data_IF_395986604765
#
_entry.id   IF_395986604765
#
_cell.length_a   1.000
_cell.length_b   1.000
_cell.length_c   1.000
_cell.angle_alpha   90.00
_cell.angle_beta   90.00
_cell.angle_gamma   90.00
#
_symmetry.space_group_name_H-M   'P 1'
#
loop_
_entity.id
_entity.type
_entity.pdbx_description
1 polymer ?
#
# COMPACT_ATOMS: atom_id res chain seq x y z
N UNK A 1 -13.66 25.53 20.38
CA UNK A 1 -13.57 24.44 20.25
C UNK A 1 -13.20 23.53 18.62
N UNK A 2 -11.98 23.19 19.12
CA UNK A 2 -11.23 22.02 18.20
C UNK A 2 -12.04 21.04 17.62
N UNK A 3 -12.36 20.87 16.80
CA UNK A 3 -13.26 20.16 15.97
C UNK A 3 -12.86 18.93 16.13
N UNK A 4 -12.83 17.74 17.10
CA UNK A 4 -11.97 17.07 17.45
C UNK A 4 -12.27 15.95 16.35
N UNK A 5 -11.63 15.87 15.17
CA UNK A 5 -11.47 15.18 14.05
C UNK A 5 -11.54 13.66 14.57
N UNK A 6 -12.91 12.59 14.63
CA UNK A 6 -13.09 11.54 14.97
C UNK A 6 -12.65 10.60 13.94
N UNK A 7 -11.81 9.42 14.58
CA UNK A 7 -11.00 8.65 13.91
C UNK A 7 -12.19 8.04 12.62
N UNK A 8 -11.47 7.50 11.28
CA UNK A 8 -12.77 6.73 10.03
C UNK A 8 -12.46 5.38 11.08
N UNK A 9 -14.03 4.95 11.03
CA UNK A 9 -13.94 3.51 11.80
C UNK A 9 -13.49 2.36 10.60
N UNK A 10 -12.52 1.38 10.57
CA UNK A 10 -12.36 0.88 9.15
C UNK A 10 -12.26 -0.51 9.57
N UNK A 11 -12.83 -1.45 8.97
CA UNK A 11 -12.75 -2.51 8.54
C UNK A 11 -12.04 -3.40 8.02
N UNK A 12 -10.97 -4.76 7.89
CA UNK A 12 -10.43 -4.96 7.50
C UNK A 12 -10.79 -6.41 6.60
N UNK A 13 -10.97 -7.07 5.51
CA UNK A 13 -11.37 -8.46 5.04
C UNK A 13 -9.93 -9.17 4.23
N UNK A 14 -9.25 -9.72 4.93
CA UNK A 14 -8.57 -10.50 4.68
C UNK A 14 -7.28 -9.91 5.59
N UNK A 15 -6.47 -11.17 6.21
CA UNK A 15 -5.89 -10.97 7.27
C UNK A 15 -4.56 -11.55 7.26
N UNK A 16 -4.13 -11.35 5.68
CA UNK A 16 -2.89 -11.45 5.01
C UNK A 16 -1.64 -10.49 5.30
N UNK A 17 -0.71 -10.50 4.41
CA UNK A 17 0.20 -9.34 4.62
C UNK A 17 -0.26 -8.21 4.47
N UNK A 18 -1.09 -7.91 3.94
CA UNK A 18 -1.17 -6.52 3.82
C UNK A 18 -2.38 -6.41 4.13
N UNK A 19 -3.77 -6.95 5.35
CA UNK A 19 -4.33 -6.65 6.28
C UNK A 19 -3.71 -6.74 7.69
N UNK A 20 -2.13 -7.23 7.91
CA UNK A 20 -1.55 -7.38 9.16
C UNK A 20 -1.03 -5.80 9.12
N UNK A 21 -0.23 -5.41 7.97
CA UNK A 21 0.62 -4.05 7.73
C UNK A 21 -0.89 -2.92 8.03
N UNK A 22 -1.86 -2.70 7.34
CA UNK A 22 -3.09 -2.08 7.81
C UNK A 22 -3.59 -1.97 9.22
N UNK A 23 -3.51 -2.97 9.75
CA UNK A 23 -3.58 -2.40 11.31
C UNK A 23 -2.60 -2.31 12.12
N UNK A 24 -1.68 -2.83 11.87
CA UNK A 24 -0.07 -2.31 12.41
C UNK A 24 -0.18 -0.68 12.01
N UNK A 25 -0.31 -0.33 11.06
CA UNK A 25 0.06 0.96 10.62
C UNK A 25 -1.29 2.06 11.07
N UNK A 26 -2.02 1.35 11.71
CA UNK A 26 -3.40 1.79 12.13
C UNK A 26 -3.33 2.15 13.54
N UNK A 27 -2.49 1.29 14.48
CA UNK A 27 -1.79 2.03 15.49
C UNK A 27 -1.22 3.18 16.08
N UNK A 28 -0.58 3.96 14.88
CA UNK A 28 0.22 4.91 14.68
C UNK A 28 -0.24 6.08 13.89
N UNK A 29 -1.60 5.96 13.52
CA UNK A 29 -2.29 7.19 12.45
C UNK A 29 -3.55 7.71 13.40
N UNK A 30 -3.37 8.56 13.84
CA UNK A 30 -5.05 9.34 14.47
C UNK A 30 -6.01 9.71 14.06
N UNK A 31 -6.15 9.46 12.27
CA UNK A 31 -7.40 9.68 11.59
C UNK A 31 -7.88 8.50 11.40
N UNK A 32 -7.22 7.23 11.55
CA UNK A 32 -8.65 5.85 11.74
C UNK A 32 -7.97 5.14 12.81
N UNK A 33 -9.26 4.20 12.88
CA UNK A 33 -9.19 3.49 14.02
C UNK A 33 -9.83 2.16 12.86
N UNK A 34 -9.14 0.83 13.35
CA UNK A 34 -9.80 -0.79 13.43
C UNK A 34 -10.21 -0.72 13.94
N UNK A 35 -11.42 -1.14 13.30
CA UNK A 35 -12.57 -1.86 14.57
C UNK A 35 -13.40 -3.14 14.61
N UNK A 36 -13.01 -4.06 13.01
CA UNK A 36 -13.13 -4.65 12.63
C UNK A 36 -12.15 -5.69 11.60
N UNK A 37 -12.14 -7.00 12.15
CA UNK A 37 -11.36 -7.88 11.08
C UNK A 37 -12.16 -9.12 10.92
N UNK A 38 -12.41 -9.41 9.16
CA UNK A 38 -13.17 -10.42 9.23
C UNK A 38 -11.75 -11.56 8.42
N UNK A 39 -11.37 -12.52 8.82
CA UNK A 39 -10.70 -13.43 7.96
C UNK A 39 -11.06 -14.95 7.82
N UNK A 40 -11.91 -15.48 6.78
CA UNK A 40 -12.41 -17.07 7.05
C UNK A 40 -11.38 -18.26 7.78
N UNK A 41 -10.14 -17.99 7.56
CA UNK A 41 -9.01 -19.14 7.64
C UNK A 41 -8.28 -19.14 9.14
N UNK A 42 -8.15 -17.61 9.88
CA UNK A 42 -7.64 -17.39 10.87
C UNK A 42 -8.44 -17.05 11.84
N UNK A 43 -7.90 -17.92 13.34
CA UNK A 43 -8.74 -17.72 14.42
C UNK A 43 -8.01 -16.18 15.34
N UNK A 44 -8.93 -15.90 15.78
CA UNK A 44 -8.68 -14.34 16.71
C UNK A 44 -7.77 -14.79 17.60
N UNK A 45 -7.56 -16.01 18.51
CA UNK A 45 -6.42 -16.19 19.19
C UNK A 45 -5.52 -15.81 18.73
N UNK A 46 -4.96 -16.31 17.29
CA UNK A 46 -3.71 -16.58 16.10
C UNK A 46 -3.30 -14.72 16.06
N UNK A 47 -4.32 -13.93 15.49
CA UNK A 47 -4.46 -12.74 15.36
C UNK A 47 -4.17 -12.25 17.18
N UNK A 48 -4.63 -12.48 17.97
CA UNK A 48 -4.40 -11.73 19.55
C UNK A 48 -2.46 -12.37 19.70
N UNK A 49 -2.52 -13.44 18.82
CA UNK A 49 -0.71 -13.98 19.00
C UNK A 49 0.31 -12.98 18.47
N UNK A 50 -0.53 -13.18 16.79
CA UNK A 50 0.30 -11.83 16.28
C UNK A 50 0.56 -10.47 16.79
N UNK A 51 -0.68 -9.85 17.09
CA UNK A 51 -0.83 -8.93 17.99
C UNK A 51 0.07 -8.62 19.33
N UNK A 52 0.62 -9.81 20.17
CA UNK A 52 1.19 -9.84 20.98
C UNK A 52 2.66 -9.73 20.54
N UNK A 53 3.08 -10.04 19.54
CA UNK A 53 4.51 -10.65 18.70
C UNK A 53 5.09 -9.61 18.05
N UNK A 54 4.72 -9.49 17.07
CA UNK A 54 5.08 -8.60 15.66
C UNK A 54 4.25 -7.30 15.60
N UNK A 55 3.32 -7.09 15.96
CA UNK A 55 3.29 -5.44 15.90
C UNK A 55 3.81 -4.38 16.04
N UNK A 56 3.35 -3.44 15.55
CA UNK A 56 3.77 -1.95 16.01
C UNK A 56 3.57 -1.05 17.30
N UNK A 57 2.75 -1.85 18.22
CA UNK A 57 2.12 -1.57 19.63
C UNK A 57 3.44 -1.72 20.33
N UNK A 58 3.43 -0.56 21.09
CA UNK A 58 4.27 -0.66 22.48
C UNK A 58 4.21 -2.12 23.62
N UNK A 59 5.57 -2.23 24.25
CA UNK A 59 5.46 -3.52 25.06
C UNK A 59 4.40 -3.47 25.97
N UNK A 60 4.45 -2.38 26.95
CA UNK A 60 2.93 -2.34 27.41
C UNK A 60 1.77 -2.69 26.89
N UNK A 61 1.43 -2.14 25.94
CA UNK A 61 0.47 -2.58 24.79
C UNK A 61 -0.07 -3.83 24.03
N UNK A 62 0.94 -4.34 23.83
CA UNK A 62 1.08 -6.06 23.36
C UNK A 62 0.81 -6.40 24.69
N UNK A 63 1.19 -6.42 25.92
CA UNK A 63 0.90 -6.94 26.96
C UNK A 63 -0.59 -6.80 27.60
N UNK A 64 -1.36 -6.05 27.50
CA UNK A 64 -2.86 -5.79 27.37
C UNK A 64 -4.03 -6.47 26.09
N UNK A 65 -3.25 -7.21 25.33
CA UNK A 65 -4.09 -7.32 24.57
C UNK A 65 -5.06 -8.62 24.63
N UNK A 66 -5.77 -8.72 25.07
CA UNK A 66 -7.11 -9.99 25.17
C UNK A 66 -8.19 -10.07 24.46
N UNK A 67 -8.40 -11.17 24.25
CA UNK A 67 -9.29 -12.04 23.94
C UNK A 67 -10.79 -12.45 24.79
N UNK A 68 -11.74 -11.11 24.30
CA UNK A 68 -13.22 -11.37 25.11
C UNK A 68 -14.10 -11.36 24.02
N UNK A 69 -14.88 -12.87 23.97
CA UNK A 69 -15.89 -13.55 23.18
C UNK A 69 -15.38 -13.14 21.42
N UNK A 70 -15.79 -12.77 20.59
CA UNK A 70 -15.47 -12.32 19.50
C UNK A 70 -14.59 -10.89 19.45
N UNK A 71 -14.10 -10.49 20.39
CA UNK A 71 -13.43 -8.96 20.56
C UNK A 71 -11.42 -8.98 20.76
N UNK A 72 -11.12 -8.36 20.03
CA UNK A 72 -9.31 -8.41 20.81
C UNK A 72 -10.01 -6.68 21.52
N UNK A 73 -9.58 -6.76 22.69
CA UNK A 73 -9.27 -5.90 23.33
C UNK A 73 -7.97 -5.50 23.58
N UNK A 74 -7.90 -4.43 23.62
CA UNK A 74 -6.39 -3.24 23.78
C UNK A 74 -6.16 -2.28 24.80
N UNK A 75 -5.32 -2.47 25.77
CA UNK A 75 -5.92 -1.28 26.60
C UNK A 75 -6.97 -1.58 27.69
N UNK A 76 -7.93 -2.29 26.78
CA UNK A 76 -9.14 -2.14 27.73
C UNK A 76 -10.07 -1.00 26.97
N UNK A 77 -9.58 -0.43 25.54
CA UNK A 77 -10.45 1.05 25.01
C UNK A 77 -10.67 0.49 23.79
N UNK A 78 -9.73 0.07 22.80
CA UNK A 78 -9.71 -0.22 21.83
C UNK A 78 -9.88 -1.80 21.57
N UNK A 79 -11.66 -1.97 20.82
CA UNK A 79 -12.12 -3.31 20.57
C UNK A 79 -12.36 -3.55 18.91
N UNK A 80 -11.71 -4.59 18.52
CA UNK A 80 -11.54 -5.33 17.40
C UNK A 80 -12.63 -6.41 17.33
N UNK A 81 -13.62 -6.19 17.02
CA UNK A 81 -14.80 -7.62 16.17
C UNK A 81 -13.40 -8.38 15.60
N UNK A 82 -13.52 -9.63 15.71
CA UNK A 82 -12.72 -10.33 14.77
C UNK A 82 -14.49 -11.75 14.56
N UNK A 83 -14.53 -11.87 12.76
CA UNK A 83 -15.25 -12.20 12.11
C UNK A 83 -14.56 -13.12 11.20
N UNK A 84 -15.38 -14.44 11.00
CA UNK A 84 -14.83 -15.37 10.26
C UNK A 84 -16.29 -15.96 9.05
N UNK A 85 -16.41 -14.80 8.14
CA UNK A 85 -17.20 -15.15 7.22
C UNK A 85 -16.90 -14.90 6.14
N UNK A 86 -17.49 -15.71 5.19
CA UNK A 86 -17.24 -15.87 3.65
C UNK A 86 -18.09 -15.24 2.86
N UNK A 87 -19.06 -15.29 3.43
CA UNK A 87 -20.55 -14.28 2.27
C UNK A 87 -19.83 -12.86 3.01
N UNK A 88 -19.78 -11.68 2.18
CA UNK A 88 -19.35 -10.72 3.02
C UNK A 88 -20.19 -9.37 3.14
N UNK A 89 -21.30 -9.89 2.95
CA UNK A 89 -22.75 -9.34 3.37
C UNK A 89 -23.02 -9.59 5.08
N UNK A 90 -23.10 -10.90 5.31
CA UNK A 90 -22.94 -11.53 7.05
C UNK A 90 -21.53 -11.08 7.77
N UNK A 91 -20.87 -10.35 6.80
CA UNK A 91 -20.05 -9.93 7.79
C UNK A 91 -20.65 -8.58 8.99
N UNK A 92 -21.41 -8.13 8.45
CA UNK A 92 -22.61 -7.39 9.09
C UNK A 92 -21.10 -5.96 9.51
N UNK A 93 -20.69 -5.10 8.82
CA UNK A 93 -20.16 -4.11 8.99
C UNK A 93 -20.54 -2.99 9.75
N UNK A 94 -21.83 -2.69 9.59
CA UNK A 94 -22.66 -1.86 10.34
C UNK A 94 -23.01 -1.91 12.40
N UNK A 95 -22.67 -3.41 11.93
CA UNK A 95 -23.17 -3.80 13.43
C UNK A 95 -21.75 -3.01 14.82
N UNK A 96 -20.60 -3.04 14.11
CA UNK A 96 -19.55 -2.19 14.84
C UNK A 96 -18.96 -1.27 14.32
N UNK A 97 -20.04 -0.55 13.32
CA UNK A 97 -19.98 1.12 12.82
C UNK A 97 -18.86 1.35 11.86
N UNK A 98 -18.45 0.41 11.52
CA UNK A 98 -17.31 -0.15 9.84
C UNK A 98 -18.16 1.67 8.88
N UNK A 99 -17.29 2.16 8.38
CA UNK A 99 -17.45 2.95 7.85
C UNK A 99 -16.92 2.86 5.78
N UNK A 100 -15.39 2.82 6.50
CA UNK A 100 -14.61 1.73 5.02
C UNK A 100 -14.12 0.63 5.08
N UNK A 101 -14.33 -0.25 4.14
CA UNK A 101 -13.47 -1.91 4.29
C UNK A 101 -12.11 -1.31 3.32
N UNK A 102 -10.94 -2.13 3.89
CA UNK A 102 -9.65 -2.38 3.13
C UNK A 102 -9.83 -3.96 3.17
N UNK A 103 -10.35 -4.15 1.28
CA UNK A 103 -10.64 -5.67 1.18
C UNK A 103 -9.00 -6.40 0.52
N UNK A 104 -8.37 -7.15 1.42
CA UNK A 104 -7.36 -7.62 1.92
C UNK A 104 -7.26 -9.07 1.23
N UNK A 105 -7.86 -9.61 0.62
CA UNK A 105 -8.15 -10.93 0.20
C UNK A 105 -7.44 -11.37 -0.87
N UNK A 106 -7.74 -10.30 -1.78
CA UNK A 106 -7.29 -10.61 -3.61
C UNK A 106 -8.84 -11.70 -3.76
N UNK A 107 -8.92 -12.22 -3.65
CA UNK A 107 -9.94 -13.12 -4.44
C UNK A 107 -11.43 -12.34 -4.43
N UNK A 108 -11.83 -11.09 -3.67
CA UNK A 108 -13.08 -9.66 -4.38
C UNK A 108 -12.14 -8.93 -5.24
N UNK A 109 -12.00 -9.14 -6.31
CA UNK A 109 -11.45 -8.16 -6.98
C UNK A 109 -12.68 -7.28 -7.95
N UNK A 110 -13.65 -7.53 -7.69
CA UNK A 110 -14.53 -6.98 -8.72
C UNK A 110 -15.54 -6.09 -7.90
N UNK A 111 -16.52 -5.13 -8.54
CA UNK A 111 -16.94 -3.99 -7.69
C UNK A 111 -18.31 -5.05 -7.61
N UNK A 112 -19.04 -5.20 -7.82
CA UNK A 112 -19.91 -6.45 -8.15
C UNK A 112 -19.85 -7.36 -6.29
N UNK A 113 -18.77 -7.73 -6.00
CA UNK A 113 -18.51 -8.81 -5.03
C UNK A 113 -18.33 -7.81 -3.94
N UNK A 114 -17.09 -6.51 -4.55
CA UNK A 114 -17.11 -5.58 -2.90
C UNK A 114 -18.15 -4.55 -2.79
N UNK A 115 -19.21 -5.08 -3.45
CA UNK A 115 -20.50 -4.23 -3.09
C UNK A 115 -21.33 -5.25 -1.90
N UNK A 116 -21.40 -6.46 -1.56
CA UNK A 116 -21.14 -6.99 -0.46
C UNK A 116 -20.85 -6.41 0.61
N UNK A 117 -19.85 -5.96 0.64
CA UNK A 117 -19.44 -5.19 2.25
C UNK A 117 -20.32 -3.91 2.23
N UNK A 118 -20.67 -3.24 1.31
CA UNK A 118 -21.81 -2.12 1.33
C UNK A 118 -22.81 -2.42 1.59
N UNK A 119 -23.38 -3.44 0.77
CA UNK A 119 -24.75 -4.01 1.51
C UNK A 119 -24.64 -4.76 2.96
N UNK A 120 -23.39 -5.08 3.56
CA UNK A 120 -22.77 -5.24 5.16
C UNK A 120 -23.24 -3.91 6.12
N UNK A 121 -23.04 -3.06 5.43
CA UNK A 121 -23.28 -1.63 6.07
C UNK A 121 -21.90 -0.57 6.07
N UNK A 122 -20.89 -0.86 4.92
CA UNK A 122 -19.69 0.13 4.93
C UNK A 122 -20.37 1.00 3.75
N UNK A 123 -20.09 2.15 4.33
CA UNK A 123 -20.45 3.61 3.18
C UNK A 123 -19.37 3.08 1.67
N UNK A 124 -18.00 2.53 1.81
CA UNK A 124 -17.01 2.45 0.82
C UNK A 124 -16.29 1.24 0.93
N UNK A 125 -15.09 0.91 -0.29
CA UNK A 125 -14.72 -0.28 0.19
C UNK A 125 -13.36 -0.06 -1.03
N UNK A 126 -12.05 -0.07 -0.32
CA UNK A 126 -10.60 -0.18 -0.87
C UNK A 126 -10.10 -1.46 -1.51
N UNK A 127 -10.23 -1.75 -2.63
CA UNK A 127 -9.39 -3.02 -3.13
C UNK A 127 -8.15 -2.99 -2.73
N UNK A 128 -7.43 -3.63 -2.25
CA UNK A 128 -5.75 -3.55 -2.13
C UNK A 128 -5.51 -4.54 -3.53
N UNK A 129 -4.77 -4.13 -3.86
CA UNK A 129 -3.90 -4.26 -5.33
C UNK A 129 -4.52 -4.44 -6.02
N UNK A 130 -5.56 -5.73 -7.63
CA UNK A 130 -6.16 -5.15 -8.46
C UNK A 130 -7.62 -5.67 -8.50
N UNK A 131 -8.60 -4.36 -9.10
CA UNK A 131 -9.33 -4.61 -9.54
C UNK A 131 -9.64 -4.88 -11.44
N UNK A 132 -11.00 -5.69 -11.24
CA UNK A 132 -10.78 -5.70 -12.89
C UNK A 132 -11.67 -4.68 -13.44
N UNK A 133 -12.58 -4.20 -12.87
CA UNK A 133 -13.14 -3.21 -12.74
C UNK A 133 -13.60 -1.82 -11.89
N UNK A 134 -13.07 -1.90 -10.43
CA UNK A 134 -13.00 -0.52 -9.88
C UNK A 134 -12.00 0.28 -10.69
N UNK A 135 -12.85 1.51 -10.46
CA UNK A 135 -11.66 2.62 -10.96
C UNK A 135 -10.33 2.68 -9.39
N UNK A 136 -9.14 3.21 -9.83
CA UNK A 136 -7.96 2.88 -9.69
C UNK A 136 -7.68 4.52 -8.86
N UNK A 137 -7.76 4.64 -8.12
CA UNK A 137 -7.29 5.77 -7.14
C UNK A 137 -5.67 5.38 -6.38
N UNK A 138 -4.78 6.51 -6.98
CA UNK A 138 -3.43 6.49 -6.31
C UNK A 138 -3.55 8.14 -5.49
N UNK A 139 -2.88 8.19 -4.39
CA UNK A 139 -3.01 9.65 -3.61
C UNK A 139 -2.07 10.04 -4.35
N UNK A 140 -1.89 11.41 -4.73
CA UNK A 140 -0.91 12.36 -5.59
C UNK A 140 -0.03 11.59 -7.15
N UNK A 141 -1.23 11.13 -7.58
CA UNK A 141 -0.92 10.32 -8.74
C UNK A 141 -2.36 11.32 -9.65
N UNK A 142 -3.43 10.50 -9.43
CA UNK A 142 -4.69 10.96 -9.79
C UNK A 142 -5.75 11.06 -9.20
N UNK A 143 -5.70 11.53 -7.65
CA UNK A 143 -6.68 11.93 -6.57
C UNK A 143 -7.43 12.96 -7.15
N UNK A 144 -6.49 14.11 -7.73
CA UNK A 144 -7.59 15.53 -8.53
C UNK A 144 -8.37 14.98 -9.58
N UNK A 145 -8.42 13.92 -9.81
CA UNK A 145 -9.16 13.50 -11.04
C UNK A 145 -10.65 12.97 -10.55
N UNK A 146 -11.01 12.78 -9.22
CA UNK A 146 -11.82 12.06 -8.42
C UNK A 146 -13.32 12.83 -8.35
N UNK A 147 -13.90 12.77 -9.50
CA UNK A 147 -15.31 13.72 -9.73
C UNK A 147 -16.07 13.48 -9.07
N UNK A 148 -16.58 12.02 -8.24
CA UNK A 148 -17.27 11.69 -7.40
C UNK A 148 -17.52 10.62 -6.55
N UNK A 149 -17.76 10.49 -5.17
CA UNK A 149 -17.52 9.17 -4.16
C UNK A 149 -17.94 8.27 -5.18
N UNK A 150 -16.80 7.63 -4.92
CA UNK A 150 -17.30 6.02 -5.47
C UNK A 150 -17.27 5.06 -4.65
N UNK A 151 -18.26 4.50 -4.17
CA UNK A 151 -18.22 3.35 -3.22
C UNK A 151 -17.38 2.17 -3.05
N UNK A 152 -16.95 1.66 -4.20
CA UNK A 152 -15.47 0.90 -4.29
C UNK A 152 -14.73 1.53 -5.37
N UNK A 153 -13.12 1.50 -4.50
CA UNK A 153 -12.23 1.77 -5.60
C UNK A 153 -11.26 1.08 -5.29
N UNK A 154 -10.02 1.16 -6.40
CA UNK A 154 -8.91 -0.09 -6.15
C UNK A 154 -7.60 1.21 -5.76
N UNK A 155 -7.34 0.61 -4.57
CA UNK A 155 -5.45 1.37 -4.67
C UNK A 155 -4.17 1.25 -5.31
N UNK A 156 -4.41 -0.05 -6.36
CA UNK A 156 -3.58 -0.83 -7.20
C UNK A 156 -2.35 -1.17 -6.68
N UNK A 157 -1.25 -1.78 -7.46
CA UNK A 157 -0.33 -2.84 -6.76
C UNK A 157 0.41 -1.71 -5.94
N UNK A 158 1.17 -2.46 -4.73
CA UNK A 158 2.19 -1.93 -3.93
C UNK A 158 3.37 -1.00 -4.18
N UNK A 159 3.79 -1.49 -5.77
CA UNK A 159 4.89 -0.74 -6.42
C UNK A 159 4.56 0.59 -7.35
N UNK A 160 3.22 0.14 -7.89
CA UNK A 160 2.74 1.24 -8.26
C UNK A 160 2.53 2.35 -7.89
N UNK A 161 1.38 2.10 -6.39
CA UNK A 161 1.51 3.37 -5.32
C UNK A 161 2.80 3.92 -5.54
N UNK A 162 3.88 3.07 -4.78
CA UNK A 162 5.18 3.64 -4.29
C UNK A 162 5.63 4.62 -5.45
N UNK A 163 5.66 4.61 -6.82
CA UNK A 163 6.16 4.90 -8.38
C UNK A 163 5.15 5.88 -8.73
N UNK A 164 4.26 5.48 -8.69
CA UNK A 164 3.34 6.90 -9.86
C UNK A 164 3.47 7.75 -9.02
N UNK A 165 3.54 8.68 -7.88
CA UNK A 165 3.59 9.87 -7.87
C UNK A 165 4.75 10.73 -8.32
N UNK A 166 6.20 10.00 -8.09
CA UNK A 166 7.45 10.39 -8.81
C UNK A 166 7.38 10.09 -10.42
N UNK A 167 6.83 9.56 -11.16
CA UNK A 167 6.72 8.61 -12.60
C UNK A 167 5.60 10.49 -12.86
N UNK A 168 4.68 10.69 -12.37
CA UNK A 168 4.11 11.59 -12.75
C UNK A 168 4.94 13.19 -12.71
N UNK A 169 5.14 12.98 -11.57
CA UNK A 169 6.05 14.44 -11.56
C UNK A 169 7.27 14.63 -12.74
N UNK A 170 7.94 14.07 -12.71
CA UNK A 170 9.12 13.45 -13.62
C UNK A 170 7.97 13.79 -15.01
N UNK A 171 7.28 13.44 -15.48
CA UNK A 171 6.76 13.34 -16.67
C UNK A 171 6.00 15.09 -16.66
N UNK A 172 5.26 15.61 -15.55
CA UNK A 172 4.83 17.11 -15.81
C UNK A 172 6.06 17.78 -16.12
N UNK A 173 7.62 18.16 -14.84
CA UNK A 173 8.33 18.63 -15.13
C UNK A 173 9.00 18.63 -16.31
N UNK A 174 9.97 17.70 -16.99
CA UNK A 174 10.55 17.22 -18.00
C UNK A 174 10.15 16.68 -19.05
N UNK A 175 8.85 16.02 -19.21
CA UNK A 175 8.42 14.85 -20.38
C UNK A 175 9.17 13.54 -20.30
N UNK A 176 8.79 12.43 -19.68
CA UNK A 176 8.93 10.96 -19.70
C UNK A 176 8.67 10.68 -20.77
N UNK A 177 9.99 10.14 -21.46
CA UNK A 177 9.55 9.25 -22.56
C UNK A 177 9.58 8.02 -22.36
N UNK A 178 11.01 7.19 -21.02
CA UNK A 178 10.81 6.01 -21.10
C UNK A 178 11.02 5.99 -19.43
N UNK A 179 10.52 4.87 -19.11
CA UNK A 179 10.45 4.36 -17.75
C UNK A 179 10.76 2.71 -17.23
N UNK A 180 11.72 2.40 -17.04
CA UNK A 180 12.04 0.99 -16.78
C UNK A 180 12.38 0.58 -15.14
N UNK A 181 11.97 -0.13 -14.83
CA UNK A 181 11.82 -0.10 -13.31
C UNK A 181 12.19 -1.74 -13.26
N UNK A 182 13.47 -2.19 -11.77
CA UNK A 182 13.60 -2.85 -11.06
C UNK A 182 12.92 -3.05 -9.65
N UNK A 183 11.76 -3.67 -9.30
CA UNK A 183 12.05 -3.89 -7.73
C UNK A 183 12.29 -4.97 -7.57
N UNK A 184 12.76 -4.62 -6.37
CA UNK A 184 13.94 -6.00 -5.57
C UNK A 184 13.31 -5.80 -4.21
N UNK A 185 12.43 -6.85 -3.62
CA UNK A 185 11.62 -7.03 -2.50
C UNK A 185 12.19 -8.07 -1.37
N UNK A 186 12.32 -8.26 -0.15
CA UNK A 186 12.10 -8.93 0.32
C UNK A 186 10.84 -10.33 -0.14
N UNK A 187 11.13 -11.65 0.75
CA UNK A 187 10.17 -12.71 0.68
C UNK A 187 8.60 -11.87 1.65
N UNK A 188 7.28 -12.00 1.35
CA UNK A 188 6.69 -11.51 2.07
C UNK A 188 6.00 -12.81 3.23
N UNK A 189 5.49 -12.47 4.53
CA UNK A 189 4.92 -13.21 5.34
C UNK A 189 3.90 -14.01 4.22
N UNK A 190 4.05 -15.40 5.28
CA UNK A 190 3.15 -16.02 3.87
C UNK A 190 2.63 -16.63 2.90
N UNK A 191 3.97 -15.94 2.02
CA UNK A 191 4.76 -16.44 0.74
C UNK A 191 4.90 -18.00 0.90
N UNK A 192 4.64 -19.06 -0.26
CA UNK A 192 5.08 -19.97 0.25
C UNK A 192 6.83 -20.24 -0.33
N UNK A 193 7.18 -20.72 0.29
CA UNK A 193 8.82 -20.89 0.73
C UNK A 193 9.19 -21.93 -0.30
N UNK A 194 8.57 -22.63 -1.08
CA UNK A 194 8.92 -23.80 -1.57
C UNK A 194 7.78 -24.66 -2.04
N UNK A 195 7.51 -25.43 -3.68
CA UNK A 195 6.64 -26.69 -3.87
C UNK A 195 5.51 -26.34 -4.31
N UNK A 196 5.02 -24.93 -3.49
CA UNK A 196 3.90 -24.58 -4.28
C UNK A 196 3.75 -22.90 -4.93
N UNK A 197 3.12 -22.52 -5.73
CA UNK A 197 2.94 -21.30 -6.21
C UNK A 197 0.85 -21.27 -6.25
N UNK A 198 0.34 -19.91 -5.69
CA UNK A 198 -0.57 -19.38 -6.05
C UNK A 198 -1.22 -19.71 -7.43
N UNK A 199 -0.37 -19.30 -8.14
CA UNK A 199 -0.07 -19.50 -10.18
C UNK A 199 0.44 -20.94 -10.59
N UNK A 200 -0.38 -21.89 -10.92
CA UNK A 200 0.35 -23.27 -11.03
C UNK A 200 1.33 -23.39 -12.34
N UNK A 201 0.58 -21.97 -13.26
CA UNK A 201 1.88 -21.97 -14.14
C UNK A 201 3.09 -21.03 -14.35
N UNK A 202 3.29 -20.32 -12.59
CA UNK A 202 4.64 -19.92 -12.53
C UNK A 202 5.15 -21.24 -12.09
N UNK A 203 6.55 -21.67 -12.76
CA UNK A 203 7.07 -22.39 -11.92
C UNK A 203 8.26 -21.94 -11.42
N UNK A 204 8.62 -20.78 -11.42
CA UNK A 204 9.84 -20.05 -10.68
C UNK A 204 9.49 -20.04 -9.16
N UNK A 205 8.06 -19.41 -9.21
CA UNK A 205 7.78 -19.42 -7.32
C UNK A 205 7.46 -20.51 -6.99
N UNK A 206 7.98 -21.80 -8.01
CA UNK A 206 7.33 -23.32 -6.83
C UNK A 206 8.86 -23.55 -6.59
N UNK A 207 10.29 -22.92 -6.90
CA UNK A 207 11.21 -23.02 -6.18
C UNK A 207 11.51 -22.36 -4.78
N UNK A 208 12.54 -22.95 -4.34
CA UNK A 208 12.86 -22.56 -3.25
C UNK A 208 13.52 -21.30 -3.29
N UNK A 209 12.73 -20.38 -2.23
CA UNK A 209 13.07 -18.83 -2.25
C UNK A 209 14.10 -18.42 -0.93
N UNK A 210 14.00 -19.24 0.01
CA UNK A 210 15.66 -18.71 0.61
C UNK A 210 16.72 -18.15 0.93
N UNK A 211 16.94 -19.14 -0.23
CA UNK A 211 18.67 -19.10 -0.96
C UNK A 211 18.75 -18.40 -2.27
N UNK A 212 17.27 -17.89 -2.81
CA UNK A 212 17.64 -17.72 -4.36
C UNK A 212 16.99 -16.25 -4.63
N UNK A 213 17.17 -15.43 -5.66
CA UNK A 213 16.83 -14.78 -6.34
C UNK A 213 15.92 -15.18 -7.12
N UNK A 214 14.38 -15.00 -7.16
CA UNK A 214 13.45 -15.62 -7.59
C UNK A 214 12.81 -14.58 -8.28
N UNK A 215 12.78 -14.23 -9.71
CA UNK A 215 12.01 -13.39 -10.72
C UNK A 215 10.31 -13.86 -10.18
N UNK A 216 9.46 -12.27 -10.16
CA UNK A 216 8.27 -12.30 -9.59
C UNK A 216 7.45 -11.72 -10.41
N UNK A 217 5.96 -11.65 -10.65
CA UNK A 217 4.90 -11.29 -11.56
C UNK A 217 4.79 -9.65 -10.83
N UNK A 218 5.22 -9.20 -11.26
CA UNK A 218 4.40 -7.48 -10.86
C UNK A 218 3.76 -6.73 -11.55
N UNK A 219 2.68 -6.45 -11.27
CA UNK A 219 1.61 -5.44 -11.72
C UNK A 219 1.44 -4.21 -11.93
N UNK A 220 2.73 -3.43 -11.35
CA UNK A 220 2.87 -1.76 -10.94
C UNK A 220 2.30 -1.56 -12.46
N UNK A 221 3.32 -1.94 -13.57
CA UNK A 221 2.84 -1.55 -15.04
C UNK A 221 1.96 -1.12 -15.69
N UNK A 222 0.81 -2.82 -15.44
CA UNK A 222 -0.72 -2.21 -15.31
C UNK A 222 -1.95 -1.60 -14.69
N UNK A 223 -1.02 -1.38 -13.30
CA UNK A 223 -1.89 -0.31 -12.60
C UNK A 223 -1.32 1.08 -13.13
N UNK A 224 -0.19 1.31 -13.53
CA UNK A 224 0.31 2.81 -13.94
C UNK A 224 -0.25 2.72 -15.21
N UNK A 225 -0.37 2.20 -16.35
CA UNK A 225 -1.23 2.26 -17.58
C UNK A 225 -2.72 2.64 -17.31
N UNK A 226 -3.18 2.21 -16.27
CA UNK A 226 -4.54 2.64 -16.05
C UNK A 226 -4.56 4.45 -15.18
N UNK A 227 -3.86 4.58 -14.42
CA UNK A 227 -3.68 6.31 -13.81
C UNK A 227 -2.87 7.00 -14.38
N UNK A 228 -1.85 6.93 -15.47
CA UNK A 228 -1.15 7.88 -16.28
C UNK A 228 -1.36 6.89 -18.28
N UNK A 229 -2.60 7.74 -18.76
CA UNK A 229 -2.97 6.65 -19.80
C UNK A 229 -2.32 7.92 -20.58
N UNK A 230 -1.35 8.56 -20.62
CA UNK A 230 -0.32 9.69 -21.41
C UNK A 230 0.87 9.17 -21.80
N UNK A 231 1.07 7.78 -20.80
CA UNK A 231 2.05 7.51 -20.76
C UNK A 231 2.29 5.84 -20.65
N UNK A 232 1.04 5.14 -21.66
CA UNK A 232 0.93 3.85 -21.46
C UNK A 232 2.35 3.54 -22.77
N UNK A 233 2.41 2.51 -22.70
CA UNK A 233 3.76 1.94 -23.70
C UNK A 233 4.76 2.41 -23.41
N UNK A 234 5.48 3.45 -22.51
CA UNK A 234 6.32 3.96 -21.89
C UNK A 234 6.92 4.02 -20.95
N UNK A 235 5.88 2.81 -20.14
CA UNK A 235 6.49 2.40 -18.80
C UNK A 235 6.63 0.91 -18.75
N UNK A 236 7.59 0.73 -18.31
CA UNK A 236 7.67 -1.31 -18.23
C UNK A 236 8.47 -1.43 -16.69
N UNK A 237 8.20 -2.44 -16.61
CA UNK A 237 9.18 -3.07 -15.00
C UNK A 237 9.11 -4.32 -14.83
N UNK A 238 9.83 -4.88 -14.31
CA UNK A 238 9.83 -6.06 -13.63
C UNK A 238 10.24 -6.60 -12.02
N UNK A 239 10.09 -7.58 -11.62
CA UNK A 239 10.07 -7.33 -9.78
C UNK A 239 11.23 -8.73 -8.97
N UNK A 240 12.06 -9.00 -8.49
CA UNK A 240 12.78 -9.72 -7.76
C UNK A 240 12.01 -10.21 -6.64
N UNK A 241 11.95 -11.20 -5.48
CA UNK A 241 12.02 -11.25 -4.64
C UNK A 241 13.39 -12.08 -4.09
N UNK A 242 13.81 -11.60 -2.94
CA UNK A 242 15.29 -11.83 -2.49
C UNK A 242 15.16 -12.51 -1.05
N UNK A 243 16.24 -12.96 -0.14
CA UNK A 243 16.09 -13.72 1.07
C UNK A 243 16.43 -12.20 1.84
N UNK A 244 15.65 -11.37 1.83
CA UNK A 244 15.73 -10.05 2.88
C UNK A 244 14.52 -9.92 3.92
N UNK A 245 14.64 -9.53 4.90
CA UNK A 245 13.41 -9.37 5.91
C UNK A 245 12.57 -8.08 5.66
N UNK A 246 13.33 -7.01 4.95
CA UNK A 246 12.74 -6.17 5.30
C UNK A 246 12.90 -4.92 3.49
N UNK A 247 12.24 -4.21 3.72
CA UNK A 247 12.95 -3.21 2.35
C UNK A 247 12.49 -3.63 1.04
N UNK A 248 12.15 -2.69 0.53
CA UNK A 248 12.10 -2.37 -1.56
C UNK A 248 13.33 -1.90 -1.90
N UNK A 249 14.24 -2.31 -2.47
CA UNK A 249 14.88 -1.43 -2.88
C UNK A 249 14.28 -1.26 -4.70
N UNK A 250 14.45 0.19 -5.55
CA UNK A 250 13.87 0.03 -6.92
C UNK A 250 15.16 0.98 -7.48
N UNK A 251 15.07 0.36 -8.28
CA UNK A 251 16.38 0.67 -10.03
C UNK A 251 15.37 1.02 -10.66
N UNK A 252 15.36 2.10 -11.11
CA UNK A 252 14.51 2.76 -12.13
C UNK A 252 15.58 3.63 -13.59
N UNK A 253 15.67 3.34 -14.16
CA UNK A 253 16.06 4.14 -15.54
C UNK A 253 15.16 4.85 -15.74
N UNK A 254 14.93 6.33 -16.38
CA UNK A 254 14.05 7.08 -16.38
C UNK A 254 14.83 8.06 -17.94
N UNK A 255 14.14 8.14 -19.00
CA UNK A 255 14.57 8.79 -20.25
C UNK A 255 13.76 10.07 -20.31
N UNK A 256 14.29 10.67 -20.33
CA UNK A 256 13.40 12.35 -19.98
C UNK A 256 13.62 13.11 -21.88
N UNK A 257 12.10 13.89 -22.36
CA UNK A 257 12.32 14.73 -23.36
C UNK A 257 13.29 15.63 -23.61
N UNK A 258 13.94 16.17 -22.51
CA UNK A 258 15.32 16.81 -22.59
C UNK A 258 16.74 16.19 -21.48
N UNK A 259 17.71 16.83 -21.60
CA UNK A 259 18.88 16.13 -20.64
C UNK A 259 18.53 17.37 -19.34
N UNK A 260 18.80 16.47 -18.36
CA UNK A 260 18.20 17.11 -16.80
C UNK A 260 19.99 16.96 -16.25
N UNK A 261 20.47 17.81 -15.56
CA UNK A 261 21.61 18.05 -15.01
C UNK A 261 20.96 16.64 -13.42
N UNK A 262 22.10 16.41 -13.15
CA UNK A 262 22.15 15.54 -11.64
C UNK A 262 21.63 16.25 -10.54
N UNK A 263 22.65 17.61 -10.54
CA UNK A 263 21.66 18.30 -9.58
C UNK A 263 20.54 19.14 -9.64
N UNK A 264 20.02 19.20 -10.86
CA UNK A 264 18.69 19.98 -11.16
C UNK A 264 17.34 18.88 -10.89
N UNK A 265 18.13 17.43 -11.23
CA UNK A 265 17.04 16.37 -11.04
C UNK A 265 17.01 16.27 -9.02
N UNK A 266 18.27 16.77 -8.77
CA UNK A 266 18.56 16.80 -6.86
C UNK A 266 17.59 17.71 -6.77
N UNK A 267 17.16 18.64 -6.62
CA UNK A 267 17.16 20.02 -6.13
C UNK A 267 15.24 19.37 -6.65
N UNK A 268 15.05 18.76 -7.70
CA UNK A 268 13.81 19.20 -8.36
C UNK A 268 12.73 18.08 -7.31
N UNK A 269 13.35 16.90 -6.80
CA UNK A 269 13.06 15.91 -5.87
C UNK A 269 12.77 16.76 -4.71
N UNK A 270 14.12 17.20 -4.69
CA UNK A 270 14.01 17.65 -3.24
C UNK A 270 12.46 18.88 -2.63
N UNK A 271 12.35 19.43 -3.69
CA UNK A 271 11.81 20.62 -3.36
C UNK A 271 10.06 20.09 -3.75
N UNK A 272 10.07 18.67 -4.55
CA UNK A 272 9.26 17.77 -4.52
C UNK A 272 8.76 17.32 -2.89
N UNK A 273 9.83 16.47 -2.46
CA UNK A 273 9.27 15.47 -1.28
C UNK A 273 8.79 16.81 0.52
N UNK A 274 9.96 17.93 -0.03
CA UNK A 274 9.26 19.12 1.14
C UNK A 274 8.21 20.03 0.63
N UNK A 275 7.60 19.73 -0.82
CA UNK A 275 6.39 20.73 -1.32
C UNK A 275 5.03 19.62 -1.28
N UNK A 276 4.38 19.53 -2.46
CA UNK A 276 3.17 18.87 -3.24
C UNK A 276 3.22 17.38 -3.20
N UNK A 277 4.80 16.79 -2.86
CA UNK A 277 4.96 15.10 -2.78
C UNK A 277 5.05 15.22 -1.15
N UNK A 278 5.15 15.91 -0.17
CA UNK A 278 5.33 15.54 0.95
C UNK A 278 3.85 14.73 1.49
N UNK A 279 4.60 13.42 2.61
CA UNK A 279 4.18 12.53 3.14
C UNK A 279 4.20 11.27 1.71
N UNK A 280 4.74 11.65 0.66
CA UNK A 280 4.56 10.36 -0.38
C UNK A 280 6.03 10.08 -0.95
N UNK A 281 6.65 11.18 -0.96
CA UNK A 281 8.33 11.17 -1.18
C UNK A 281 9.00 11.80 -0.30
N UNK A 282 10.26 11.50 -0.07
CA UNK A 282 11.38 11.78 1.05
C UNK A 282 12.75 11.96 -0.40
N UNK A 283 13.26 12.42 0.57
CA UNK A 283 15.06 12.60 -0.02
C UNK A 283 15.80 12.81 0.90
N UNK A 284 17.08 11.36 0.65
CA UNK A 284 18.13 10.78 1.42
C UNK A 284 19.26 11.26 0.43
N UNK A 285 20.06 11.32 1.33
CA UNK A 285 21.68 11.74 1.10
C UNK A 285 22.50 10.89 1.82
N UNK A 286 21.91 10.19 3.01
CA UNK A 286 23.00 8.68 3.89
C UNK A 286 23.00 7.52 2.67
N UNK A 287 24.27 6.78 3.09
CA UNK A 287 23.98 5.43 2.64
C UNK A 287 23.27 4.59 3.13
N UNK A 288 21.82 4.70 2.98
CA UNK A 288 21.15 3.60 2.97
C UNK A 288 20.81 2.08 2.59
N UNK A 289 20.63 1.26 3.62
CA UNK A 289 20.55 -0.32 3.23
C UNK A 289 19.01 -0.75 3.14
N UNK A 290 18.65 -1.86 2.80
CA UNK A 290 17.13 -2.30 2.90
C UNK A 290 16.69 -2.20 4.35
N UNK A 291 17.45 -2.53 5.31
CA UNK A 291 16.63 -2.51 6.55
C UNK A 291 16.34 -1.09 7.13
N UNK A 292 17.10 -0.03 6.69
CA UNK A 292 16.48 1.46 7.33
C UNK A 292 15.37 1.79 6.08
N UNK A 293 14.46 0.88 5.50
CA UNK A 293 12.66 1.49 4.80
C UNK A 293 12.15 1.37 6.09
N UNK A 294 11.34 2.44 5.98
CA UNK A 294 10.35 2.97 7.17
C UNK A 294 9.33 2.63 6.83
N UNK A 295 8.31 1.63 7.50
CA UNK A 295 6.54 2.19 6.83
C UNK A 295 5.92 3.41 7.19
N UNK A 296 6.33 4.40 6.87
CA UNK A 296 5.67 5.34 6.80
C UNK A 296 4.89 5.70 5.43
N UNK A 297 4.89 5.21 4.38
CA UNK A 297 4.34 5.49 3.31
C UNK A 297 4.79 6.20 1.93
N UNK A 298 6.02 6.92 2.42
CA UNK A 298 6.95 7.93 1.17
C UNK A 298 7.38 6.62 0.83
N UNK A 299 8.13 7.04 -0.27
CA UNK A 299 9.06 6.41 -1.45
C UNK A 299 10.60 7.12 -1.29
N UNK A 300 11.29 7.04 -0.97
CA UNK A 300 12.68 7.60 -0.55
C UNK A 300 13.91 7.28 -2.28
N UNK A 301 13.65 9.07 -2.76
CA UNK A 301 15.47 8.71 -3.20
C UNK A 301 16.29 8.95 -2.89
N UNK A 302 16.97 7.68 -3.08
CA UNK A 302 18.21 7.88 -2.62
C UNK A 302 19.79 8.79 -3.56
N UNK A 303 19.47 9.84 -3.12
CA UNK A 303 20.31 10.51 -4.06
C UNK A 303 21.97 10.78 -4.51
N UNK A 304 22.43 9.19 -3.72
CA UNK A 304 24.34 9.07 -3.43
C UNK A 304 24.06 7.85 -4.19
N UNK A 305 23.22 7.02 -4.21
CA UNK A 305 23.13 6.11 -4.80
C UNK A 305 22.24 6.28 -6.19
N UNK A 306 21.77 7.44 -6.52
CA UNK A 306 21.11 7.41 -7.82
C UNK A 306 22.02 8.34 -8.68
N UNK A 307 22.57 8.03 -9.90
CA UNK A 307 23.31 9.06 -10.95
C UNK A 307 22.82 9.36 -12.69
N UNK A 308 23.29 10.34 -13.23
CA UNK A 308 22.79 10.51 -14.51
C UNK A 308 23.77 10.07 -15.73
N UNK A 309 22.72 9.49 -16.70
CA UNK A 309 23.80 8.75 -17.73
C UNK A 309 23.95 9.85 -18.93
N UNK A 310 24.91 9.76 -19.73
CA UNK A 310 25.10 10.31 -21.01
C UNK A 310 24.54 11.95 -21.10
N UNK A 311 25.53 12.78 -19.90
CA UNK A 311 25.36 14.17 -19.76
C UNK A 311 24.16 14.58 -19.19
N UNK A 312 23.08 13.60 -18.53
CA UNK A 312 21.53 14.01 -18.55
C UNK A 312 20.22 13.87 -19.12
N UNK A 313 20.98 13.14 -20.06
CA UNK A 313 19.62 11.90 -21.04
C UNK A 313 19.06 10.97 -20.81
N UNK A 314 19.57 10.86 -19.93
CA UNK A 314 18.77 9.52 -18.67
C UNK A 314 19.02 9.47 -17.39
N UNK A 315 18.53 9.06 -15.99
CA UNK A 315 18.54 8.87 -14.91
C UNK A 315 18.68 7.51 -14.68
N UNK A 316 19.40 7.31 -13.56
CA UNK A 316 19.56 5.95 -12.98
C UNK A 316 18.72 6.34 -11.25
N UNK A 317 17.88 6.25 -11.01
CA UNK A 317 17.40 6.45 -9.84
C UNK A 317 17.74 4.90 -8.61
N UNK A 318 18.28 5.35 -7.91
CA UNK A 318 18.17 4.11 -6.36
C UNK A 318 16.86 4.53 -5.83
N UNK A 319 15.96 3.76 -5.70
CA UNK A 319 14.80 4.38 -4.88
C UNK A 319 14.37 3.25 -3.38
N UNK A 320 14.20 4.09 -2.42
CA UNK A 320 13.90 2.67 -0.88
C UNK A 320 12.49 2.93 -0.65
N UNK A 321 11.62 1.93 -0.10
CA UNK A 321 10.51 1.89 0.40
C UNK A 321 9.94 0.65 1.22
N UNK A 322 9.28 0.76 2.12
CA UNK A 322 8.65 -0.30 2.93
C UNK A 322 7.40 -0.97 1.98
N UNK A 323 7.30 -1.87 1.36
CA UNK A 323 6.27 -2.21 0.50
C UNK A 323 5.30 -2.93 1.25
N UNK A 324 4.93 -2.76 2.81
CA UNK A 324 3.89 -3.91 3.35
C UNK A 324 3.22 -2.61 4.13
N UNK A 325 4.05 -1.85 4.88
CA UNK A 325 3.59 -0.79 5.96
C UNK A 325 3.94 0.47 4.71
N UNK A 326 4.48 0.67 3.98
CA UNK A 326 4.76 1.64 3.05
C UNK A 326 3.28 1.89 2.59
N UNK A 327 3.01 0.71 1.59
CA UNK A 327 1.45 0.50 0.73
C UNK A 327 0.37 0.70 2.27
N UNK A 328 0.13 -0.21 3.23
CA UNK A 328 -0.91 -0.14 4.16
C UNK A 328 -1.47 1.68 4.63
N UNK A 329 0.15 2.60 4.91
CA UNK A 329 -0.05 3.54 5.04
C UNK A 329 -1.04 4.38 4.14
N UNK A 330 -0.49 3.85 2.66
CA UNK A 330 -1.17 4.36 1.65
C UNK A 330 -2.77 4.20 1.24
N UNK A 331 -3.18 2.81 1.57
CA UNK A 331 -4.63 2.79 1.68
C UNK A 331 -5.33 3.17 2.89
N UNK A 332 -4.41 3.42 4.25
CA UNK A 332 -5.13 4.05 5.25
C UNK A 332 -5.49 5.70 4.78
N UNK A 333 -4.06 6.52 4.14
CA UNK A 333 -4.37 7.72 3.60
C UNK A 333 -5.52 7.85 2.25
N UNK A 334 -6.11 7.03 2.08
CA UNK A 334 -6.94 6.86 0.71
C UNK A 334 -8.59 6.60 1.28
N UNK A 335 -8.67 5.65 2.41
CA UNK A 335 -9.73 6.21 3.11
C UNK A 335 -9.86 7.09 3.56
N UNK A 336 -9.11 7.86 4.41
CA UNK A 336 -9.38 9.30 4.95
C UNK A 336 -9.75 10.05 3.79
N UNK A 337 -8.87 10.27 2.55
CA UNK A 337 -9.10 11.08 1.30
C UNK A 337 -10.79 10.64 1.06
N UNK A 338 -11.19 9.38 0.74
CA UNK A 338 -12.61 9.20 0.59
C UNK A 338 -13.72 9.48 1.80
N UNK A 339 -12.84 9.66 2.77
CA UNK A 339 -14.00 10.12 3.59
C UNK A 339 -14.22 12.00 4.29
N UNK A 340 -12.98 12.51 3.54
CA UNK A 340 -13.30 13.82 3.14
C UNK A 340 -13.63 14.39 2.02
N UNK A 341 -14.22 13.30 0.73
CA UNK A 341 -14.66 13.80 0.07
C UNK A 341 -16.69 13.53 -0.10
N UNK A 342 -16.30 12.60 0.97
CA UNK A 342 -17.83 11.77 0.79
C UNK A 342 -19.04 12.95 1.59
N UNK A 343 -20.03 13.52 1.28
CA UNK A 343 -21.08 14.00 1.84
C UNK A 343 -20.85 13.82 3.70
N UNK A 344 -20.42 15.19 3.65
CA UNK A 344 -20.39 15.52 5.37
C UNK A 344 -21.10 14.77 5.83
N UNK A 345 -21.07 14.11 6.71
CA UNK A 345 -22.44 13.04 8.21
C UNK A 345 -23.19 14.59 8.51
N UNK A 346 -24.39 14.69 8.34
CA UNK A 346 -25.15 16.05 8.63
C UNK A 346 -24.75 16.31 9.74
N UNK A 347 -24.05 17.34 10.37
CA UNK A 347 -23.81 17.62 11.63
C UNK A 347 -24.56 19.09 11.95
#
# INVERSE_FOLDING_TARGET
MEDVVLPVCVGINGFGPIGQAVLFSSFTDPLVSVVAINDASMSIDYIAYLLRRESSLSAGDRASVLVVGEFICIQGSQKIRVSHKHDLVEIAWRDVGVQYVVECTGLSSTRERCWGHVAGGAKGVIVAGQSADAPTLISGANDEELKSACSVVCAGSPVAVALAPLIRLLHEQYGLEECSYTAIHGMRPMELTAGRSKNPQDWRQTRVSIDNIVPYIDNGKKTMDKILPGLVGRISGTAFQVPVKKGCAVDMLVRLSQPVSKEMLDQALKEAASGRLNGVLSYSKEDLISCDCVPNGKLCYDATGSYSLRDGEAQKLLLWFDIDGGYARRLLSLVVLLHQMGPSDGM
#
